data_IF_171011038362
#
_entry.id   IF_171011038362
#
_cell.length_a   1.000
_cell.length_b   1.000
_cell.length_c   1.000
_cell.angle_alpha   90.00
_cell.angle_beta   90.00
_cell.angle_gamma   90.00
#
_symmetry.space_group_name_H-M   'P 1'
#
loop_
_entity.id
_entity.type
_entity.pdbx_description
1 polymer ?
#
# COMPACT_ATOMS: atom_id res chain seq x y z
N UNK A 1 -27.62 29.38 28.47
CA UNK A 1 -27.94 28.75 27.17
C UNK A 1 -26.98 28.98 26.44
N UNK A 2 -26.12 29.68 25.87
CA UNK A 2 -25.26 29.56 24.88
C UNK A 2 -24.24 28.84 25.05
N UNK A 3 -23.58 28.38 26.64
CA UNK A 3 -22.65 27.32 26.93
C UNK A 3 -22.77 26.45 26.66
N UNK A 4 -23.78 26.15 27.67
CA UNK A 4 -24.84 24.50 26.79
C UNK A 4 -24.51 24.21 25.32
N UNK A 5 -25.56 24.90 24.35
CA UNK A 5 -25.07 24.62 22.98
C UNK A 5 -23.61 24.32 22.51
N UNK A 6 -22.89 25.40 23.27
CA UNK A 6 -21.21 25.21 22.70
C UNK A 6 -20.82 23.24 23.26
N UNK A 7 -20.92 23.27 24.11
CA UNK A 7 -20.57 21.84 24.76
C UNK A 7 -21.11 20.87 23.66
N UNK A 8 -22.51 20.89 23.29
CA UNK A 8 -23.25 19.83 23.21
C UNK A 8 -22.49 19.84 21.44
N UNK A 9 -22.43 21.02 20.95
CA UNK A 9 -21.40 21.28 19.67
C UNK A 9 -20.15 20.23 18.81
N UNK A 10 -19.45 20.56 20.66
CA UNK A 10 -18.01 19.94 20.68
C UNK A 10 -18.22 18.54 20.45
N UNK A 11 -19.27 18.21 21.59
CA UNK A 11 -19.07 16.19 22.06
C UNK A 11 -20.04 15.79 20.67
N UNK A 12 -20.58 16.75 19.94
CA UNK A 12 -21.25 16.19 18.78
C UNK A 12 -20.39 15.52 17.28
N UNK A 13 -19.26 16.50 17.09
CA UNK A 13 -18.10 17.04 16.42
C UNK A 13 -16.90 15.92 17.31
N UNK A 14 -16.75 15.82 17.90
CA UNK A 14 -15.85 14.61 18.76
C UNK A 14 -16.42 13.18 18.53
N UNK A 15 -17.98 12.98 18.64
CA UNK A 15 -18.10 11.55 18.93
C UNK A 15 -18.34 11.36 17.07
N UNK A 16 -18.78 11.80 16.27
CA UNK A 16 -18.50 12.09 14.62
C UNK A 16 -17.02 11.64 14.35
N UNK A 17 -16.16 12.05 14.83
CA UNK A 17 -15.19 11.45 14.42
C UNK A 17 -14.31 10.62 15.25
N UNK A 18 -14.83 10.11 16.21
CA UNK A 18 -14.57 8.30 16.75
C UNK A 18 -15.07 7.34 15.91
N UNK A 19 -16.13 7.94 14.85
CA UNK A 19 -17.07 6.73 13.85
C UNK A 19 -16.25 6.44 12.85
N UNK A 20 -15.13 6.57 12.50
CA UNK A 20 -14.52 6.73 11.33
C UNK A 20 -13.60 4.91 12.00
N UNK A 21 -14.66 3.56 11.50
CA UNK A 21 -13.68 2.62 11.05
C UNK A 21 -13.86 2.58 9.85
N UNK A 22 -12.24 2.64 9.53
CA UNK A 22 -11.43 1.83 8.02
C UNK A 22 -11.96 0.20 7.66
N UNK A 23 -12.82 0.68 7.08
CA UNK A 23 -13.49 -1.22 6.67
C UNK A 23 -12.80 -1.32 5.05
N UNK A 24 -11.48 -2.35 5.79
CA UNK A 24 -10.77 -3.17 4.11
C UNK A 24 -12.17 -4.21 3.75
N UNK A 25 -11.75 -3.74 2.64
CA UNK A 25 -12.33 -4.79 1.53
C UNK A 25 -11.64 -5.41 0.79
N UNK A 26 -11.20 -6.36 0.18
CA UNK A 26 -10.78 -7.27 -0.66
C UNK A 26 -11.29 -6.38 -2.40
N UNK A 27 -12.10 -6.19 -2.40
CA UNK A 27 -13.15 -5.87 -3.60
C UNK A 27 -13.24 -3.78 -3.42
N UNK A 28 -12.73 -3.44 -2.72
CA UNK A 28 -12.91 -2.22 -2.79
C UNK A 28 -12.56 -1.12 -4.28
N UNK A 29 -11.67 -1.41 -4.47
CA UNK A 29 -11.62 -1.47 -6.19
C UNK A 29 -12.39 -2.02 -7.37
N UNK A 30 -13.37 -2.30 -7.05
CA UNK A 30 -13.56 -3.55 -8.13
C UNK A 30 -15.01 -2.59 -9.15
N UNK A 31 -15.18 -1.64 -8.67
CA UNK A 31 -15.96 -0.71 -9.44
C UNK A 31 -15.25 0.66 -10.07
N UNK A 32 -14.70 1.22 -8.99
CA UNK A 32 -13.89 2.61 -9.03
C UNK A 32 -12.44 2.80 -9.75
N UNK A 33 -12.08 1.64 -9.33
CA UNK A 33 -10.72 1.25 -10.29
C UNK A 33 -10.94 -0.46 -10.63
N UNK A 34 -11.48 -1.40 -11.65
CA UNK A 34 -11.55 -2.41 -11.62
C UNK A 34 -10.02 -3.12 -12.60
N UNK A 35 -9.17 -2.49 -12.96
CA UNK A 35 -7.71 -2.63 -13.55
C UNK A 35 -6.82 -2.46 -12.21
N UNK A 36 -6.58 -2.02 -11.12
CA UNK A 36 -5.91 -1.51 -10.12
C UNK A 36 -5.28 -2.71 -9.76
N UNK A 37 -5.53 -3.75 -9.24
CA UNK A 37 -4.59 -5.11 -8.56
C UNK A 37 -3.69 -5.70 -10.06
N UNK A 38 -4.52 -5.95 -10.87
CA UNK A 38 -3.64 -6.17 -12.32
C UNK A 38 -3.10 -5.44 -12.63
N UNK A 39 -2.50 -4.05 -12.75
CA UNK A 39 -1.64 -3.24 -12.72
C UNK A 39 -0.42 -3.29 -11.87
N UNK A 40 -0.50 -3.27 -10.21
CA UNK A 40 -0.13 -3.47 -9.77
C UNK A 40 1.07 -5.05 -9.92
N UNK A 41 0.14 -6.09 -9.56
CA UNK A 41 0.59 -7.34 -10.13
C UNK A 41 1.27 -7.65 -10.94
N UNK A 42 1.45 -6.95 -12.49
CA UNK A 42 2.12 -6.56 -13.74
C UNK A 42 3.50 -5.95 -13.14
N UNK A 43 3.17 -4.69 -12.60
CA UNK A 43 4.51 -4.01 -12.44
C UNK A 43 5.74 -4.48 -11.19
N UNK A 44 4.94 -5.19 -10.50
CA UNK A 44 5.63 -6.25 -9.61
C UNK A 44 6.54 -7.66 -9.81
N UNK A 45 5.47 -7.95 -11.18
CA UNK A 45 6.02 -9.22 -11.74
C UNK A 45 7.04 -8.91 -12.42
N UNK A 46 7.13 -7.83 -13.35
CA UNK A 46 8.26 -7.07 -14.49
C UNK A 46 9.49 -6.78 -13.58
N UNK A 47 8.95 -5.74 -12.38
CA UNK A 47 10.28 -5.55 -11.34
C UNK A 47 11.14 -6.75 -10.71
N UNK A 48 10.08 -7.87 -10.29
CA UNK A 48 10.72 -8.99 -9.46
C UNK A 48 11.47 -9.57 -10.76
N UNK A 49 11.47 -10.42 -11.81
CA UNK A 49 11.58 -10.57 -13.31
C UNK A 49 12.96 -10.03 -13.45
N UNK A 50 13.30 -8.63 -13.79
CA UNK A 50 14.31 -8.02 -13.47
C UNK A 50 15.34 -8.11 -12.48
N UNK A 51 14.67 -8.00 -11.37
CA UNK A 51 15.66 -7.74 -10.21
C UNK A 51 14.84 -9.08 -8.67
N UNK A 52 15.50 -10.22 -8.41
CA UNK A 52 14.63 -10.85 -7.92
C UNK A 52 14.44 -10.66 -6.64
N UNK A 53 15.81 -9.68 -5.60
CA UNK A 53 16.11 -8.95 -4.48
C UNK A 53 14.66 -8.24 -4.31
N UNK A 54 14.12 -7.24 -5.15
CA UNK A 54 13.01 -6.70 -5.56
C UNK A 54 11.50 -7.06 -5.17
N UNK A 55 11.56 -8.72 -4.70
CA UNK A 55 10.66 -9.15 -4.28
C UNK A 55 10.57 -8.39 -2.45
N UNK A 56 11.17 -8.90 -2.10
CA UNK A 56 12.31 -8.89 -1.06
C UNK A 56 11.94 -7.15 -0.37
N UNK A 57 12.64 -6.41 -1.27
CA UNK A 57 12.60 -5.39 -1.13
C UNK A 57 10.84 -4.39 -1.05
N UNK A 58 10.45 -4.86 -1.63
CA UNK A 58 8.95 -4.47 -1.57
C UNK A 58 8.27 -4.63 -0.70
N UNK A 59 8.42 -6.40 0.17
CA UNK A 59 7.86 -6.55 1.25
C UNK A 59 8.50 -5.74 2.25
N UNK A 60 9.76 -5.66 2.79
CA UNK A 60 10.16 -5.13 3.87
C UNK A 60 10.07 -3.67 3.64
N UNK A 61 9.48 -2.88 2.48
CA UNK A 61 9.12 -1.68 2.50
C UNK A 61 7.41 -1.06 2.92
N UNK A 62 6.82 -2.10 2.97
CA UNK A 62 5.40 -2.36 3.55
C UNK A 62 5.50 -2.42 5.12
N UNK A 63 6.27 -3.22 5.23
CA UNK A 63 6.66 -3.86 6.83
C UNK A 63 7.30 -2.09 7.60
N UNK A 64 8.16 -1.34 6.77
CA UNK A 64 8.33 0.20 7.55
C UNK A 64 7.51 0.56 7.07
N UNK A 65 6.68 1.05 6.59
CA UNK A 65 5.84 1.76 6.42
C UNK A 65 4.37 1.36 7.71
N UNK A 66 4.01 -0.10 7.28
CA UNK A 66 3.41 -0.07 8.38
C UNK A 66 3.84 -0.21 10.52
N UNK A 67 4.62 -0.15 10.57
CA UNK A 67 5.41 -0.04 11.94
C UNK A 67 5.12 1.40 12.38
N UNK A 68 5.44 2.27 11.41
CA UNK A 68 5.93 3.46 11.67
C UNK A 68 4.50 4.14 11.63
N UNK A 69 4.07 4.90 12.48
CA UNK A 69 2.51 5.62 12.31
C UNK A 69 1.29 4.66 11.84
N UNK A 70 1.41 3.40 10.80
CA UNK A 70 0.30 2.79 10.56
C UNK A 70 0.73 2.21 9.20
N UNK A 71 0.17 1.19 8.59
CA UNK A 71 -0.06 1.62 6.78
C UNK A 71 -0.44 3.03 6.22
N UNK A 72 0.46 3.94 6.27
CA UNK A 72 -0.33 5.43 5.28
C UNK A 72 0.16 5.98 4.55
N UNK A 73 1.72 4.70 3.59
CA UNK A 73 2.82 4.99 2.89
C UNK A 73 3.28 6.69 3.22
N UNK A 74 3.70 6.96 4.46
CA UNK A 74 4.68 7.96 5.03
C UNK A 74 5.81 7.79 4.49
N UNK A 75 6.49 6.76 4.34
CA UNK A 75 7.57 5.85 4.08
C UNK A 75 7.91 6.18 2.94
N UNK A 76 7.00 6.33 1.86
CA UNK A 76 7.44 7.24 0.42
C UNK A 76 7.58 8.60 0.33
N UNK A 77 6.83 8.97 1.58
CA UNK A 77 7.50 10.61 1.90
C UNK A 77 9.07 11.17 1.67
N UNK A 78 9.46 11.78 0.81
CA UNK A 78 10.91 12.38 1.35
C UNK A 78 10.64 13.09 2.56
N UNK A 79 11.33 12.66 3.56
CA UNK A 79 11.45 12.98 5.30
C UNK A 79 12.05 12.17 5.68
N UNK A 80 11.22 12.42 7.18
CA UNK A 80 12.45 12.14 8.74
C UNK A 80 12.48 10.28 8.55
N UNK A 81 11.37 9.56 8.18
CA UNK A 81 11.27 8.03 7.73
C UNK A 81 12.06 7.76 7.13
N UNK A 82 11.95 7.82 5.50
CA UNK A 82 13.10 7.66 4.78
C UNK A 82 14.64 7.83 4.94
N UNK A 83 15.50 9.27 6.05
CA UNK A 83 16.17 9.14 6.12
C UNK A 83 16.43 8.59 7.53
N UNK A 84 15.33 8.34 7.99
CA UNK A 84 16.18 7.39 9.26
C UNK A 84 17.36 6.49 9.01
N UNK A 85 18.16 6.07 10.53
CA UNK A 85 18.76 5.28 10.16
C UNK A 85 18.90 3.67 9.96
N UNK A 86 17.43 3.40 9.96
CA UNK A 86 17.76 1.84 9.25
C UNK A 86 17.00 1.79 7.87
N UNK A 87 16.69 2.98 7.51
CA UNK A 87 16.08 3.29 6.00
C UNK A 87 16.78 3.71 5.23
N UNK A 88 18.06 4.79 5.73
CA UNK A 88 18.89 5.68 4.84
C UNK A 88 20.05 4.68 4.14
N UNK A 89 19.99 4.45 3.17
CA UNK A 89 20.71 3.91 2.16
C UNK A 89 20.31 2.36 2.06
N UNK A 90 19.48 1.88 2.99
CA UNK A 90 18.39 0.75 2.88
C UNK A 90 17.08 0.19 2.46
N UNK A 91 16.20 1.22 2.58
CA UNK A 91 15.36 0.82 1.62
C UNK A 91 15.36 0.58 -0.11
N UNK A 92 14.94 -0.11 -0.70
CA UNK A 92 14.57 -0.03 -1.99
C UNK A 92 13.08 -0.29 -2.45
N UNK A 93 12.70 -0.21 -3.78
CA UNK A 93 11.68 -0.11 -4.13
C UNK A 93 10.70 1.17 -4.52
N UNK A 94 11.37 2.40 -3.95
CA UNK A 94 10.45 3.12 -4.54
C UNK A 94 10.23 4.08 -5.62
N UNK A 95 11.37 3.28 -6.81
CA UNK A 95 11.30 3.92 -7.98
C UNK A 95 10.10 2.88 -8.21
N UNK A 96 9.99 1.77 -8.23
CA UNK A 96 8.88 0.69 -8.56
C UNK A 96 7.37 1.16 -7.75
N UNK A 97 7.23 1.47 -6.70
CA UNK A 97 5.48 2.12 -6.34
C UNK A 97 5.56 3.59 -7.32
N UNK A 98 6.38 4.11 -7.46
CA UNK A 98 6.10 5.51 -7.91
C UNK A 98 5.62 4.84 -9.11
N UNK A 99 6.69 3.62 -10.07
CA UNK A 99 6.10 3.43 -11.23
C UNK A 99 4.60 3.16 -11.74
N UNK A 100 4.36 2.37 -10.68
CA UNK A 100 3.17 1.57 -10.48
C UNK A 100 2.00 2.24 -10.18
N UNK A 101 1.97 3.31 -9.10
CA UNK A 101 1.72 4.79 -8.93
C UNK A 101 1.20 5.51 -10.45
N UNK A 102 2.10 6.20 -11.23
CA UNK A 102 1.64 6.68 -11.97
C UNK A 102 0.57 5.80 -13.12
N UNK A 103 1.26 4.99 -13.56
CA UNK A 103 0.44 3.68 -14.01
C UNK A 103 -0.99 3.58 -13.76
N UNK A 104 -1.64 3.84 -12.68
CA UNK A 104 -2.44 3.75 -11.84
C UNK A 104 -3.50 4.78 -12.30
N UNK A 105 -2.45 5.99 -11.86
CA UNK A 105 -3.06 7.13 -12.47
C UNK A 105 -3.52 8.04 -13.46
N UNK A 106 -2.89 7.12 -14.32
CA UNK A 106 -3.68 7.01 -15.86
C UNK A 106 -4.40 6.67 -16.33
N UNK A 107 -5.12 5.57 -15.09
CA UNK A 107 -6.30 4.17 -15.25
C UNK A 107 -7.38 4.93 -14.55
N UNK A 108 -7.22 5.68 -13.30
CA UNK A 108 -8.00 6.08 -12.12
C UNK A 108 -7.48 7.18 -11.46
N UNK A 109 -7.39 7.93 -12.03
CA UNK A 109 -6.70 9.37 -11.44
C UNK A 109 -7.37 9.25 -9.76
N UNK A 110 -6.42 9.51 -8.71
CA UNK A 110 -6.59 10.05 -7.07
C UNK A 110 -7.39 9.09 -6.76
N UNK A 111 -7.26 7.79 -7.35
CA UNK A 111 -8.63 6.37 -7.12
C UNK A 111 -7.82 5.71 -6.23
N UNK A 112 -6.39 5.01 -6.11
CA UNK A 112 -5.97 4.37 -5.44
C UNK A 112 -4.90 4.97 -4.94
N UNK A 113 -5.23 4.41 -2.94
CA UNK A 113 -4.10 4.87 -2.34
C UNK A 113 -2.35 4.38 -2.50
N UNK A 114 -2.04 5.17 -2.37
CA UNK A 114 -0.16 4.33 -2.07
C UNK A 114 0.29 3.22 -1.32
N UNK A 115 -0.43 3.47 -0.10
CA UNK A 115 -0.60 2.37 1.28
C UNK A 115 -1.12 0.80 0.30
N UNK A 116 -2.37 0.99 -0.36
CA UNK A 116 -2.94 -0.25 -0.95
C UNK A 116 -2.11 -0.58 -1.94
N UNK A 117 -1.16 0.18 -2.83
CA UNK A 117 -0.08 -0.51 -3.85
C UNK A 117 0.64 -0.58 -2.86
N UNK A 118 1.43 -0.55 -1.68
CA UNK A 118 2.38 -0.82 -0.86
C UNK A 118 1.84 -2.69 -0.40
N UNK A 119 0.76 -2.37 0.02
CA UNK A 119 0.09 -3.82 0.65
C UNK A 119 -0.11 -4.61 -0.21
N UNK A 120 -0.61 -4.24 -1.67
CA UNK A 120 -0.83 -5.34 -3.10
C UNK A 120 0.50 -6.16 -3.44
N UNK A 121 1.45 -4.76 -3.45
CA UNK A 121 3.12 -4.92 -3.78
C UNK A 121 3.66 -5.61 -2.94
N UNK A 122 3.32 -5.93 -1.50
CA UNK A 122 4.03 -6.78 -0.73
C UNK A 122 3.34 -8.24 -1.40
N UNK A 123 1.98 -8.57 -0.97
CA UNK A 123 1.34 -9.90 -1.39
C UNK A 123 1.75 -10.39 -2.91
N UNK A 124 1.95 -9.41 -3.67
CA UNK A 124 2.56 -10.37 -5.07
C UNK A 124 3.71 -10.62 -5.20
N UNK A 125 4.51 -9.96 -4.56
CA UNK A 125 6.24 -10.06 -4.33
C UNK A 125 6.27 -10.98 -3.80
N UNK A 126 5.63 -11.75 -2.58
CA UNK A 126 5.56 -13.54 -2.46
C UNK A 126 5.47 -14.00 -3.10
N UNK A 127 4.01 -14.20 -4.22
CA UNK A 127 4.03 -14.70 -4.41
C UNK A 127 4.36 -15.00 -5.96
N UNK A 128 5.14 -14.09 -6.38
CA UNK A 128 6.48 -13.81 -7.21
C UNK A 128 7.50 -15.09 -7.21
N UNK A 129 7.69 -14.40 -5.98
CA UNK A 129 9.13 -15.67 -5.27
C UNK A 129 8.90 -16.99 -4.91
N UNK A 130 7.64 -17.27 -4.87
CA UNK A 130 7.32 -18.67 -4.56
C UNK A 130 7.61 -19.22 -5.92
N UNK A 131 6.33 -18.52 -7.13
CA UNK A 131 6.76 -19.32 -8.33
C UNK A 131 7.31 -19.72 -9.02
N UNK A 132 8.81 -18.70 -8.59
CA UNK A 132 10.01 -18.69 -9.47
C UNK A 132 10.70 -20.01 -8.69
N UNK A 133 10.91 -20.51 -7.03
CA UNK A 133 10.94 -21.36 -6.43
C UNK A 133 10.07 -22.58 -6.80
N UNK A 134 9.27 -23.19 -7.88
CA UNK A 134 8.85 -24.24 -7.66
C UNK A 134 7.74 -24.26 -6.66
N UNK A 135 7.61 -23.19 -5.91
CA UNK A 135 7.20 -23.58 -4.40
C UNK A 135 5.59 -22.54 -4.84
N UNK A 136 4.73 -22.80 -5.28
CA UNK A 136 3.36 -22.47 -5.13
C UNK A 136 3.00 -23.15 -3.55
N UNK A 137 2.84 -21.83 -2.45
CA UNK A 137 2.33 -22.09 -1.61
C UNK A 137 0.97 -21.99 -1.23
N UNK A 138 0.54 -21.73 -2.90
CA UNK A 138 -0.91 -22.79 -2.88
C UNK A 138 -0.64 -23.26 -3.56
N UNK A 139 -1.38 -24.56 -4.20
CA UNK A 139 -1.54 -25.42 -4.70
C UNK A 139 -2.40 -25.35 -6.16
N UNK A 140 -2.84 -23.93 -6.73
CA UNK A 140 -3.19 -23.28 -7.56
C UNK A 140 -2.32 -22.97 -8.98
N UNK A 141 -2.51 -23.43 -10.02
CA UNK A 141 -1.12 -23.42 -11.06
C UNK A 141 -2.55 -22.55 -11.45
N UNK A 142 -1.53 -21.23 -11.93
CA UNK A 142 -2.65 -20.12 -12.26
C UNK A 142 -2.26 -20.83 -13.83
N UNK A 143 -3.64 -20.41 -14.66
CA UNK A 143 -3.35 -20.86 -15.90
C UNK A 143 -3.00 -20.36 -17.03
#
# INVERSE_FOLDING_TARGET
MAASASCISLVVLVALATAASGQLSPTFYDTSCPRALATIKSGVMAAVSSDPRMGASLLRLHFHDCFVQGCDASVLLSGMEQNAIPNAGSLRGFGVINSIKTQIEAICNQTVSCADILTVAARDSVVALGARHGQSLWGEEIP
#
